data_IF_296933224435
#
_entry.id   IF_296933224435
#
_cell.length_a   1.000
_cell.length_b   1.000
_cell.length_c   1.000
_cell.angle_alpha   90.00
_cell.angle_beta   90.00
_cell.angle_gamma   90.00
#
_symmetry.space_group_name_H-M   'P 1'
#
loop_
_entity.id
_entity.type
_entity.pdbx_description
1 polymer ?
#
# COMPACT_ATOMS: atom_id res chain seq x y z
N UNK A 1 -40.37 4.72 -12.93
CA UNK A 1 -40.62 3.62 -13.87
C UNK A 1 -39.86 2.33 -13.40
N UNK A 2 -40.34 1.30 -13.02
CA UNK A 2 -39.86 0.06 -13.01
C UNK A 2 -39.33 -0.65 -13.96
N UNK A 3 -38.11 -1.35 -13.41
CA UNK A 3 -36.89 -1.99 -14.61
C UNK A 3 -37.67 -3.09 -14.99
N UNK A 4 -37.75 -3.69 -16.31
CA UNK A 4 -38.18 -4.80 -16.78
C UNK A 4 -37.45 -6.27 -15.76
N UNK A 5 -37.94 -6.93 -15.89
CA UNK A 5 -38.04 -8.34 -15.54
C UNK A 5 -36.31 -8.95 -15.78
N UNK A 6 -36.14 -8.33 -16.82
CA UNK A 6 -34.88 -8.67 -17.79
C UNK A 6 -34.28 -8.12 -17.46
N UNK A 7 -33.84 -7.06 -17.65
CA UNK A 7 -33.13 -5.77 -16.74
C UNK A 7 -32.67 -6.52 -15.16
N UNK A 8 -33.54 -6.64 -14.45
CA UNK A 8 -33.54 -6.80 -13.08
C UNK A 8 -33.04 -8.46 -12.79
N UNK A 9 -33.42 -9.06 -14.18
CA UNK A 9 -32.18 -10.47 -14.21
C UNK A 9 -30.57 -10.42 -14.56
N UNK A 10 -30.19 -9.41 -15.26
CA UNK A 10 -29.04 -8.95 -16.00
C UNK A 10 -28.10 -8.34 -14.63
N UNK A 11 -29.04 -7.04 -13.80
CA UNK A 11 -28.23 -6.78 -12.68
C UNK A 11 -27.91 -7.71 -11.65
N UNK A 12 -29.10 -9.29 -11.83
CA UNK A 12 -28.76 -10.04 -10.68
C UNK A 12 -27.55 -11.05 -10.97
N UNK A 13 -27.65 -11.54 -12.21
CA UNK A 13 -26.52 -12.17 -12.89
C UNK A 13 -25.08 -11.51 -12.86
N UNK A 14 -25.03 -10.14 -13.15
CA UNK A 14 -23.47 -9.24 -12.90
C UNK A 14 -23.22 -9.04 -11.78
N UNK A 15 -23.99 -9.38 -10.34
CA UNK A 15 -24.01 -8.96 -9.15
C UNK A 15 -23.88 -9.98 -7.94
N UNK A 16 -24.45 -11.22 -9.06
CA UNK A 16 -24.24 -12.59 -7.77
C UNK A 16 -23.42 -13.14 -8.17
N UNK A 17 -22.87 -13.05 -6.88
CA UNK A 17 -21.43 -14.00 -6.54
C UNK A 17 -20.40 -13.15 -8.04
N UNK A 18 -20.26 -11.93 -7.78
CA UNK A 18 -18.90 -11.35 -7.75
C UNK A 18 -18.02 -11.50 -7.11
N UNK A 19 -17.12 -13.04 -7.12
CA UNK A 19 -15.85 -12.97 -6.74
C UNK A 19 -14.98 -12.34 -7.02
N UNK A 20 -14.67 -11.08 -6.15
CA UNK A 20 -13.64 -10.12 -5.92
C UNK A 20 -11.94 -11.22 -6.24
N UNK A 21 -11.55 -10.98 -7.39
CA UNK A 21 -10.90 -11.92 -8.10
C UNK A 21 -9.65 -12.19 -6.66
N UNK A 22 -8.58 -13.10 -6.36
CA UNK A 22 -7.92 -13.01 -5.54
C UNK A 22 -6.83 -12.23 -5.65
N UNK A 23 -6.11 -11.20 -6.44
CA UNK A 23 -5.21 -10.75 -6.36
C UNK A 23 -6.28 -9.53 -6.51
N UNK A 24 -7.15 -9.00 -7.18
CA UNK A 24 -7.79 -7.77 -6.54
C UNK A 24 -8.27 -7.80 -5.09
N UNK A 25 -8.50 -8.88 -4.48
CA UNK A 25 -8.71 -8.80 -2.65
C UNK A 25 -6.95 -8.81 -2.44
N UNK A 26 -5.60 -9.50 -2.62
CA UNK A 26 -4.46 -8.67 -2.19
C UNK A 26 -4.30 -7.17 -2.42
N UNK A 27 -4.31 -6.93 -3.83
CA UNK A 27 -4.30 -5.36 -3.85
C UNK A 27 -4.59 -4.45 -3.40
N UNK A 28 -6.54 -4.90 -2.75
CA UNK A 28 -6.77 -3.82 -1.85
C UNK A 28 -6.14 -4.26 -0.51
N UNK A 29 -6.16 -5.27 0.24
CA UNK A 29 -5.06 -5.16 1.47
C UNK A 29 -3.99 -4.35 1.43
N UNK A 30 -3.28 -4.70 0.48
CA UNK A 30 -1.52 -4.74 0.14
C UNK A 30 -2.06 -2.21 -0.11
N UNK A 31 -2.92 -2.09 -0.92
CA UNK A 31 -3.63 -0.63 -1.09
C UNK A 31 -3.83 -0.17 0.48
N UNK A 32 -4.84 -0.77 1.30
CA UNK A 32 -5.40 -0.29 2.51
C UNK A 32 -3.74 -0.08 3.50
N UNK A 33 -2.95 -0.90 3.82
CA UNK A 33 -2.20 -0.91 4.19
C UNK A 33 -0.83 0.26 3.99
N UNK A 34 -0.75 0.56 2.72
CA UNK A 34 -0.18 1.46 2.65
C UNK A 34 -0.48 3.00 2.23
N UNK A 35 -2.05 3.14 1.96
CA UNK A 35 -2.68 4.08 2.30
C UNK A 35 -2.80 4.38 4.17
N UNK A 36 -3.01 3.90 4.49
CA UNK A 36 -3.12 3.72 5.99
C UNK A 36 -1.80 4.45 6.58
N UNK A 37 -0.23 4.21 6.05
CA UNK A 37 1.17 4.49 5.98
C UNK A 37 1.09 6.01 5.58
N UNK A 38 0.98 5.80 4.46
CA UNK A 38 1.04 7.26 3.60
C UNK A 38 0.68 7.96 4.70
N UNK A 39 -0.96 8.34 5.40
CA UNK A 39 -1.82 9.29 5.50
C UNK A 39 -1.05 9.05 7.92
N UNK A 40 -0.51 8.37 8.11
CA UNK A 40 0.23 8.12 9.35
C UNK A 40 1.36 9.63 8.81
N UNK A 41 2.69 9.47 7.89
CA UNK A 41 3.74 10.19 7.44
C UNK A 41 2.94 11.24 7.51
N UNK A 42 2.44 11.40 6.26
CA UNK A 42 1.30 12.92 5.78
C UNK A 42 1.12 13.57 6.92
N UNK A 43 0.39 13.19 8.24
CA UNK A 43 -0.12 13.66 9.28
C UNK A 43 1.15 14.28 10.03
N UNK A 44 1.85 13.08 10.65
CA UNK A 44 2.81 13.47 11.02
C UNK A 44 3.98 14.99 10.80
N UNK A 45 3.85 14.60 9.74
CA UNK A 45 4.42 15.55 8.51
C UNK A 45 3.71 17.28 8.41
N UNK A 46 2.68 17.06 8.53
CA UNK A 46 1.49 18.27 8.51
C UNK A 46 1.86 18.90 10.08
N UNK A 47 2.02 17.99 10.90
CA UNK A 47 1.98 18.33 12.37
C UNK A 47 2.87 19.05 12.72
N UNK A 48 4.29 18.59 12.41
CA UNK A 48 6.01 18.99 12.44
C UNK A 48 5.64 20.56 11.72
N UNK A 49 4.68 20.41 10.10
CA UNK A 49 4.70 21.81 9.63
C UNK A 49 3.92 22.80 10.18
N UNK A 50 3.03 22.40 10.67
CA UNK A 50 1.83 22.97 11.63
C UNK A 50 2.57 23.71 13.06
N UNK A 51 3.29 23.14 13.98
CA UNK A 51 3.41 23.48 15.70
C UNK A 51 4.86 23.91 15.47
N UNK A 52 5.62 23.73 14.36
CA UNK A 52 7.31 23.71 14.42
C UNK A 52 7.76 22.72 15.30
N UNK A 53 8.61 22.04 14.87
CA UNK A 53 9.34 20.81 15.30
C UNK A 53 10.16 20.61 16.50
N UNK A 54 8.99 20.04 17.73
CA UNK A 54 9.54 19.90 19.14
C UNK A 54 11.39 19.31 18.82
N UNK A 55 12.51 20.59 19.49
CA UNK A 55 13.65 20.22 19.32
C UNK A 55 13.84 18.72 19.64
N UNK A 56 13.23 17.55 20.35
CA UNK A 56 13.21 16.59 20.92
C UNK A 56 13.25 15.61 20.08
N UNK A 57 12.97 16.01 18.90
CA UNK A 57 13.02 14.68 17.98
C UNK A 57 13.81 14.15 16.81
N UNK A 58 15.18 15.25 17.34
CA UNK A 58 16.29 15.04 16.24
C UNK A 58 17.20 13.92 16.58
N UNK A 59 16.64 12.47 16.64
CA UNK A 59 17.29 11.48 17.11
C UNK A 59 16.89 10.48 16.37
N UNK A 60 16.11 10.68 15.19
CA UNK A 60 15.99 9.35 13.79
C UNK A 60 17.61 9.00 13.60
N UNK A 61 17.87 7.48 13.43
CA UNK A 61 19.23 7.21 12.97
C UNK A 61 18.68 7.43 11.03
N UNK A 62 19.99 8.14 10.31
CA UNK A 62 19.73 7.50 8.83
C UNK A 62 19.18 6.82 8.54
N UNK A 63 18.10 6.23 7.63
CA UNK A 63 17.77 5.40 7.02
C UNK A 63 19.59 4.89 6.01
N UNK A 64 19.74 3.91 6.43
CA UNK A 64 20.58 2.86 5.55
C UNK A 64 19.80 2.29 4.22
N UNK A 65 19.66 3.29 2.88
CA UNK A 65 19.15 2.79 1.70
C UNK A 65 20.80 2.37 1.60
N UNK A 66 20.81 0.73 0.60
CA UNK A 66 21.61 -0.02 -0.32
C UNK A 66 22.89 0.39 -0.30
N UNK A 67 23.17 -0.65 -0.36
CA UNK A 67 24.01 -1.79 -1.25
C UNK A 67 24.79 -3.04 -1.12
N UNK A 68 24.23 -4.09 -1.66
CA UNK A 68 25.40 -5.60 -1.29
C UNK A 68 24.48 -6.52 -2.17
N UNK A 69 24.11 -6.01 -3.23
CA UNK A 69 23.72 -7.42 -4.10
C UNK A 69 25.23 -7.07 -4.85
N UNK A 70 25.99 -7.88 -4.44
CA UNK A 70 27.42 -7.96 -5.22
C UNK A 70 27.72 -9.48 -5.04
N UNK A 71 27.85 -10.14 -6.36
CA UNK A 71 27.59 -11.45 -6.91
C UNK A 71 28.69 -11.94 -6.60
N UNK A 72 28.74 -13.61 -5.85
CA UNK A 72 29.27 -14.31 -5.75
C UNK A 72 30.55 -14.32 -6.66
N UNK A 73 31.75 -14.27 -6.10
CA UNK A 73 33.09 -14.55 -6.50
C UNK A 73 33.70 -16.13 -6.34
N UNK A 74 34.02 -16.95 -7.38
CA UNK A 74 34.43 -18.17 -7.07
C UNK A 74 36.36 -17.81 -6.57
N UNK A 75 36.64 -18.41 -5.43
CA UNK A 75 38.01 -18.89 -5.20
C UNK A 75 38.75 -20.22 -6.12
N UNK A 76 39.31 -19.66 -6.95
CA UNK A 76 40.11 -20.58 -7.80
C UNK A 76 41.27 -19.75 -7.18
N UNK A 77 41.89 -21.18 -6.73
CA UNK A 77 43.58 -21.78 -7.20
C UNK A 77 44.67 -20.73 -6.59
N UNK A 78 45.29 -20.96 -5.30
CA UNK A 78 46.76 -21.25 -5.38
C UNK A 78 46.61 -22.50 -3.97
#
# INVERSE_FOLDING_TARGET
MSLRPSEREQMRKGNYKQTVDAEESRHRREGQMMDMRKAKCEESLQKKRRDGFPASAAGMPPMVHSTALQQKSPQSKR
#
